data_IF_725268796167
#
_entry.id   IF_725268796167
#
_cell.length_a   1.000
_cell.length_b   1.000
_cell.length_c   1.000
_cell.angle_alpha   90.00
_cell.angle_beta   90.00
_cell.angle_gamma   90.00
#
_symmetry.space_group_name_H-M   'P 1'
#
loop_
_entity.id
_entity.type
_entity.pdbx_description
1 polymer ?
#
# COMPACT_ATOMS: atom_id res chain seq x y z
N UNK A 1 -1.35 35.27 79.60
CA UNK A 1 -2.25 34.70 80.67
C UNK A 1 -2.36 32.70 80.90
N UNK A 2 -1.49 32.51 80.97
CA UNK A 2 -2.18 30.80 81.92
C UNK A 2 -3.25 30.26 81.21
N UNK A 3 -3.25 29.01 80.93
CA UNK A 3 -2.63 27.80 81.77
C UNK A 3 -2.76 26.49 81.60
N UNK A 4 -1.73 25.56 80.97
CA UNK A 4 -1.71 24.18 81.54
C UNK A 4 -3.03 23.17 80.95
N UNK A 5 -2.51 22.44 80.12
CA UNK A 5 -2.15 21.17 80.78
C UNK A 5 -3.50 19.98 80.82
N UNK A 6 -3.58 19.05 80.75
CA UNK A 6 -3.44 17.91 81.09
C UNK A 6 -3.41 16.26 80.20
N UNK A 7 -2.85 15.46 80.45
CA UNK A 7 -2.24 13.99 79.88
C UNK A 7 -3.31 13.16 80.10
N UNK A 8 -3.96 12.57 79.31
CA UNK A 8 -4.42 10.91 79.73
C UNK A 8 -4.12 10.03 78.88
N UNK A 9 -3.58 8.97 79.19
CA UNK A 9 -3.03 7.99 78.35
C UNK A 9 -4.20 6.97 78.62
N UNK A 10 -4.68 6.21 77.42
CA UNK A 10 -5.14 5.30 77.30
C UNK A 10 -5.09 4.46 76.16
N UNK A 11 -4.45 3.42 76.22
CA UNK A 11 -4.42 1.97 76.01
C UNK A 11 -4.86 1.56 74.20
N UNK A 12 -3.93 0.55 73.79
CA UNK A 12 -4.56 0.15 72.57
C UNK A 12 -5.24 -0.96 72.32
N UNK A 13 -5.55 -0.57 71.20
CA UNK A 13 -6.09 -1.89 70.62
C UNK A 13 -6.04 -2.12 68.89
N UNK A 14 -5.27 -3.10 68.25
CA UNK A 14 -4.59 -3.03 67.42
C UNK A 14 -5.95 -3.74 66.27
N UNK A 15 -5.68 -2.92 65.06
CA UNK A 15 -6.36 -3.39 63.41
C UNK A 15 -5.53 -3.46 62.71
N UNK A 16 -5.15 -4.99 62.48
CA UNK A 16 -4.74 -5.38 61.42
C UNK A 16 -5.34 -5.07 60.14
N UNK A 17 -4.58 -3.91 59.63
CA UNK A 17 -5.03 -3.45 58.32
C UNK A 17 -4.72 -4.00 57.15
N UNK A 18 -5.60 -5.15 56.25
CA UNK A 18 -5.40 -5.96 55.11
C UNK A 18 -4.88 -5.13 54.33
N UNK A 19 -3.75 -4.59 53.75
CA UNK A 19 -3.80 -3.87 52.71
C UNK A 19 -4.11 -4.73 51.48
N UNK A 20 -5.27 -4.36 50.81
CA UNK A 20 -5.28 -4.87 49.59
C UNK A 20 -4.03 -4.94 48.52
N UNK A 21 -3.28 -4.95 48.50
CA UNK A 21 -2.09 -5.20 46.97
C UNK A 21 -3.14 -5.75 45.79
N UNK A 22 -3.73 -3.93 45.32
CA UNK A 22 -4.15 -4.29 43.60
C UNK A 22 -2.67 -4.71 43.07
N UNK A 23 -2.81 -5.41 42.79
CA UNK A 23 -1.72 -6.00 41.99
C UNK A 23 -2.25 -5.61 40.48
N UNK A 24 -2.04 -4.11 39.87
CA UNK A 24 -2.22 -4.19 38.39
C UNK A 24 -1.57 -5.07 37.38
N UNK A 25 -2.31 -6.14 36.97
CA UNK A 25 -2.16 -7.30 36.17
C UNK A 25 -1.58 -6.24 34.55
N UNK A 26 -0.70 -5.88 34.79
CA UNK A 26 -0.13 -5.60 33.57
C UNK A 26 0.52 -7.25 32.45
N UNK A 27 -0.59 -6.69 31.84
CA UNK A 27 -0.39 -7.98 31.08
C UNK A 27 0.96 -7.72 30.25
N UNK A 28 2.42 -8.30 30.15
CA UNK A 28 3.49 -8.33 30.02
C UNK A 28 3.10 -9.18 28.45
N UNK A 29 2.62 -8.68 27.30
CA UNK A 29 2.84 -8.77 25.91
C UNK A 29 4.48 -8.93 25.63
N UNK A 30 4.76 -10.62 26.21
CA UNK A 30 6.03 -11.05 25.88
C UNK A 30 5.94 -11.21 24.26
N UNK A 31 7.18 -10.44 23.84
CA UNK A 31 7.48 -11.11 21.70
C UNK A 31 6.26 -10.06 21.42
N UNK A 32 6.55 -8.96 20.70
CA UNK A 32 6.58 -8.33 19.32
C UNK A 32 5.72 -9.05 18.24
N UNK A 33 4.91 -9.95 18.34
CA UNK A 33 3.97 -10.77 17.42
C UNK A 33 2.96 -9.45 17.36
N UNK A 34 3.24 -8.90 15.86
CA UNK A 34 2.19 -7.39 15.39
C UNK A 34 0.88 -8.70 15.54
N UNK A 35 0.05 -8.01 15.97
CA UNK A 35 -1.49 -8.70 16.39
C UNK A 35 -1.97 -9.36 14.77
N UNK A 36 -1.99 -10.38 14.74
CA UNK A 36 -2.53 -10.97 13.82
C UNK A 36 -3.74 -10.33 13.16
N UNK A 37 -3.33 -9.88 12.04
CA UNK A 37 -4.52 -9.21 11.22
C UNK A 37 -5.63 -10.26 11.22
N UNK A 38 -6.97 -10.39 12.03
CA UNK A 38 -8.38 -11.48 11.57
C UNK A 38 -8.20 -11.79 9.92
N UNK A 39 -7.90 -12.64 9.55
CA UNK A 39 -7.99 -12.65 8.19
C UNK A 39 -9.84 -12.83 7.57
N UNK A 40 -10.29 -11.90 7.74
CA UNK A 40 -12.00 -11.79 7.40
C UNK A 40 -12.11 -11.15 5.95
N UNK A 41 -13.21 -11.82 5.17
CA UNK A 41 -13.74 -11.20 3.63
C UNK A 41 -13.50 -9.79 4.20
N UNK A 42 -13.21 -8.98 3.04
CA UNK A 42 -13.43 -7.12 2.97
C UNK A 42 -14.02 -7.75 1.80
N UNK A 43 -14.94 -6.35 1.53
CA UNK A 43 -15.75 -5.83 0.81
C UNK A 43 -15.38 -5.77 -0.30
N UNK A 44 -14.05 -4.63 -0.50
CA UNK A 44 -12.82 -4.72 -1.96
C UNK A 44 -12.21 -5.94 -1.89
N UNK A 45 -12.29 -6.95 -2.64
CA UNK A 45 -11.24 -8.13 -2.70
C UNK A 45 -10.07 -7.90 -3.78
N UNK A 46 -8.93 -8.68 -2.98
CA UNK A 46 -7.89 -8.79 -3.64
C UNK A 46 -7.76 -9.35 -4.88
N UNK A 47 -7.34 -8.79 -5.74
CA UNK A 47 -7.08 -8.98 -6.94
C UNK A 47 -5.36 -9.52 -7.21
N UNK A 48 -5.05 -9.58 -8.38
CA UNK A 48 -3.53 -9.85 -8.79
C UNK A 48 -3.53 -10.50 -10.62
N UNK A 49 -3.03 -9.35 -11.23
CA UNK A 49 -2.67 -9.53 -12.73
C UNK A 49 -1.33 -9.47 -13.41
N UNK A 50 -0.77 -10.69 -14.13
CA UNK A 50 0.89 -10.69 -14.09
C UNK A 50 0.67 -10.87 -15.39
N UNK A 51 1.73 -10.52 -16.04
CA UNK A 51 2.36 -10.03 -17.53
C UNK A 51 3.89 -10.63 -17.59
N UNK A 52 4.21 -11.72 -18.63
CA UNK A 52 5.61 -11.82 -18.92
C UNK A 52 5.89 -11.17 -20.21
N UNK A 53 7.14 -10.12 -20.09
CA UNK A 53 7.27 -9.81 -21.44
C UNK A 53 9.33 -10.10 -21.66
N UNK A 54 9.23 -11.06 -22.49
CA UNK A 54 10.51 -11.70 -22.68
C UNK A 54 10.41 -12.91 -21.33
N UNK A 55 12.05 -12.70 -20.44
CA UNK A 55 12.13 -12.87 -19.21
C UNK A 55 11.23 -12.16 -17.96
N UNK A 56 10.94 -11.24 -17.94
CA UNK A 56 10.50 -10.45 -17.21
C UNK A 56 9.39 -10.67 -16.81
N UNK A 57 8.57 -10.84 -15.57
CA UNK A 57 7.48 -10.87 -15.02
C UNK A 57 7.04 -9.61 -14.15
N UNK A 58 6.02 -9.26 -14.62
CA UNK A 58 5.40 -7.89 -14.38
C UNK A 58 4.23 -7.91 -13.25
N UNK A 59 4.06 -7.97 -12.19
CA UNK A 59 2.90 -8.52 -11.28
C UNK A 59 2.31 -7.09 -10.75
N UNK A 60 1.04 -7.06 -10.90
CA UNK A 60 0.43 -5.94 -10.05
C UNK A 60 -0.95 -6.63 -8.73
N UNK A 61 -0.56 -6.53 -7.96
CA UNK A 61 -1.20 -6.56 -6.56
C UNK A 61 -2.64 -5.27 -5.88
N UNK A 62 -3.37 -5.49 -5.98
CA UNK A 62 -4.55 -4.45 -5.38
C UNK A 62 -5.63 -4.82 -5.11
N UNK A 63 -7.02 -4.04 -4.59
CA UNK A 63 -7.74 -4.48 -4.12
C UNK A 63 -8.97 -3.55 -5.26
N UNK A 64 -10.19 -4.51 -5.04
CA UNK A 64 -11.34 -3.72 -5.91
C UNK A 64 -11.86 -3.44 -5.77
N UNK A 65 -12.38 -1.97 -5.36
CA UNK A 65 -13.66 -1.32 -4.85
C UNK A 65 -14.48 -1.33 -6.12
N UNK A 66 -15.84 -1.14 -5.38
CA UNK A 66 -17.23 -1.40 -6.88
C UNK A 66 -17.35 0.14 -6.92
N UNK A 67 -17.86 0.66 -7.71
CA UNK A 67 -18.51 1.50 -8.23
C UNK A 67 -19.84 2.05 -6.98
N UNK A 68 -20.43 0.81 -7.03
CA UNK A 68 -21.98 1.04 -5.78
C UNK A 68 -22.72 2.41 -5.80
N UNK A 69 -22.90 2.46 -7.22
CA UNK A 69 -23.38 4.10 -7.87
C UNK A 69 -22.94 5.25 -7.22
N UNK A 70 -21.82 5.02 -6.71
CA UNK A 70 -21.09 6.43 -5.69
C UNK A 70 -20.10 7.64 -6.70
N UNK A 71 -20.17 8.64 -6.82
CA UNK A 71 -19.48 9.49 -8.11
C UNK A 71 -17.61 9.42 -7.15
N UNK A 72 -17.54 8.68 -8.23
CA UNK A 72 -16.24 8.10 -7.56
C UNK A 72 -15.19 9.36 -8.12
N UNK A 73 -14.89 10.16 -9.15
CA UNK A 73 -14.11 11.31 -9.54
C UNK A 73 -14.49 12.52 -9.02
N UNK A 74 -13.00 12.79 -8.54
CA UNK A 74 -13.61 14.10 -7.85
C UNK A 74 -14.35 14.16 -6.40
N UNK A 75 -14.80 13.04 -5.77
CA UNK A 75 -15.25 12.75 -4.72
C UNK A 75 -14.95 11.57 -4.07
N UNK A 76 -15.18 10.43 -4.19
CA UNK A 76 -14.64 9.15 -3.67
C UNK A 76 -12.91 9.39 -3.32
N UNK A 77 -12.57 9.56 -5.00
CA UNK A 77 -11.13 10.20 -5.18
C UNK A 77 -11.07 11.51 -5.72
N UNK A 78 -10.37 12.43 -4.98
CA UNK A 78 -10.50 13.25 -4.75
C UNK A 78 -9.64 14.10 -6.22
N UNK A 79 -9.73 14.88 -6.63
CA UNK A 79 -8.17 15.49 -7.66
C UNK A 79 -7.26 16.12 -6.85
N UNK A 80 -6.50 15.90 -7.40
CA UNK A 80 -5.07 16.34 -6.80
C UNK A 80 -4.23 16.25 -5.57
N UNK A 81 -5.41 14.77 -4.89
CA UNK A 81 -4.81 14.32 -3.84
C UNK A 81 -3.80 12.97 -4.25
N UNK A 82 -2.74 12.45 -4.05
CA UNK A 82 -2.21 11.08 -3.98
C UNK A 82 -3.30 10.04 -3.43
N UNK A 83 -3.85 9.26 -4.35
CA UNK A 83 -4.43 8.26 -4.39
C UNK A 83 -3.63 6.87 -4.46
N UNK A 84 -3.87 5.62 -3.49
CA UNK A 84 -3.63 4.50 -3.48
C UNK A 84 -3.56 3.77 -4.75
N UNK A 85 -4.42 3.95 -5.92
CA UNK A 85 -4.62 3.14 -6.67
C UNK A 85 -5.64 2.23 -6.98
N UNK A 86 -6.34 1.80 -5.75
CA UNK A 86 -7.11 0.71 -5.34
C UNK A 86 -7.86 1.00 -3.71
N UNK A 87 -8.05 0.00 -3.20
CA UNK A 87 -8.41 -0.18 -1.85
C UNK A 87 -7.90 -0.27 -0.96
N UNK A 88 -8.20 -0.89 0.65
CA UNK A 88 -7.11 -1.16 1.67
C UNK A 88 -5.73 -0.97 1.62
N UNK A 89 -5.07 -1.69 1.56
CA UNK A 89 -3.61 -1.86 1.57
C UNK A 89 -3.34 -1.40 0.44
N UNK A 90 -1.69 -0.98 -0.01
CA UNK A 90 -1.44 -0.50 -1.16
C UNK A 90 -1.46 -1.51 -2.18
N UNK A 91 -1.69 -0.94 -3.19
CA UNK A 91 -1.74 -1.32 -4.50
C UNK A 91 0.13 -1.52 -4.93
N UNK A 92 0.35 -2.62 -5.03
CA UNK A 92 2.12 -2.70 -4.86
C UNK A 92 1.63 -3.24 -6.74
N UNK A 93 3.39 -2.75 -7.24
CA UNK A 93 3.99 -3.43 -8.55
C UNK A 93 4.92 -4.04 -8.32
N UNK A 94 5.10 -5.08 -9.07
CA UNK A 94 6.58 -5.82 -8.69
C UNK A 94 7.09 -6.21 -10.07
N UNK A 95 8.25 -5.67 -10.54
CA UNK A 95 9.26 -5.95 -11.49
C UNK A 95 10.34 -7.13 -11.26
N UNK A 96 10.70 -7.87 -11.92
CA UNK A 96 11.55 -9.20 -12.18
C UNK A 96 13.12 -8.35 -12.53
N UNK A 97 13.28 -7.70 -13.29
CA UNK A 97 13.95 -7.50 -14.22
C UNK A 97 14.12 -5.31 -13.97
N UNK A 98 14.97 -4.84 -14.34
CA UNK A 98 14.74 -3.01 -15.01
C UNK A 98 14.06 -3.12 -16.10
N UNK A 99 13.07 -2.30 -15.95
CA UNK A 99 12.06 -1.58 -16.88
C UNK A 99 12.47 0.21 -17.36
N UNK A 100 11.35 0.26 -18.06
CA UNK A 100 11.10 1.88 -18.40
C UNK A 100 9.35 1.91 -18.37
N UNK A 101 9.09 2.74 -18.06
CA UNK A 101 8.09 2.98 -17.68
C UNK A 101 7.26 4.46 -18.41
N UNK A 102 6.74 4.67 -19.23
CA UNK A 102 6.68 6.05 -20.05
C UNK A 102 7.85 6.23 -20.64
N UNK A 103 8.89 5.48 -20.95
CA UNK A 103 10.14 5.55 -21.33
C UNK A 103 11.45 5.88 -20.54
N UNK A 104 10.69 6.05 -19.38
CA UNK A 104 11.73 6.92 -17.96
C UNK A 104 12.09 5.03 -17.39
N UNK A 105 13.47 4.96 -17.13
CA UNK A 105 13.80 3.53 -16.17
C UNK A 105 13.73 3.11 -15.05
N UNK A 106 13.19 2.81 -14.67
CA UNK A 106 12.72 1.99 -13.07
C UNK A 106 13.04 0.57 -12.99
N UNK A 107 14.16 0.52 -11.77
CA UNK A 107 14.62 -0.52 -11.25
C UNK A 107 14.38 -2.04 -11.11
N UNK A 108 14.56 -3.37 -11.19
CA UNK A 108 13.59 -4.30 -10.99
C UNK A 108 13.02 -3.89 -9.14
N UNK A 109 12.08 -4.53 -8.84
CA UNK A 109 11.66 -4.72 -7.02
C UNK A 109 9.93 -4.12 -7.25
N UNK A 110 9.81 -4.46 -5.82
CA UNK A 110 8.31 -4.02 -5.35
C UNK A 110 8.08 -2.39 -5.12
N UNK A 111 7.64 -1.73 -5.93
CA UNK A 111 6.70 -0.28 -5.51
C UNK A 111 5.17 -0.26 -5.08
N UNK A 112 5.36 0.40 -4.39
CA UNK A 112 3.97 1.14 -3.98
C UNK A 112 3.25 2.06 -5.15
N UNK A 113 1.95 1.57 -6.06
CA UNK A 113 1.95 2.16 -7.03
C UNK A 113 0.13 3.00 -6.55
N UNK A 114 0.79 4.71 -6.62
CA UNK A 114 -0.25 5.76 -6.36
C UNK A 114 -0.40 6.30 -7.42
N UNK A 115 -1.48 7.35 -7.56
CA UNK A 115 -1.56 7.84 -8.41
C UNK A 115 -2.12 9.36 -7.84
N UNK A 116 -2.47 10.57 -8.77
CA UNK A 116 -2.86 11.70 -8.06
C UNK A 116 -3.79 12.26 -9.49
N UNK A 117 -4.97 11.72 -9.30
CA UNK A 117 -5.99 11.98 -10.59
C UNK A 117 -6.37 14.06 -10.66
N UNK A 118 -6.24 14.11 -12.05
CA UNK A 118 -7.04 15.22 -12.51
C UNK A 118 -7.67 15.29 -13.53
N UNK A 119 -8.09 16.29 -14.04
CA UNK A 119 -9.10 16.10 -15.29
C UNK A 119 -8.86 15.48 -16.27
N UNK A 120 -7.60 16.24 -16.72
CA UNK A 120 -6.67 15.96 -18.25
C UNK A 120 -5.39 15.23 -17.92
N UNK A 121 -4.68 14.99 -16.92
CA UNK A 121 -3.49 14.46 -17.05
C UNK A 121 -3.64 13.98 -15.69
N UNK A 122 -3.49 12.57 -15.16
CA UNK A 122 -2.60 11.82 -13.98
C UNK A 122 -1.38 11.73 -13.91
N UNK A 123 -0.73 11.76 -13.03
CA UNK A 123 0.61 11.42 -12.27
C UNK A 123 0.58 9.89 -11.87
N UNK A 124 1.03 9.13 -12.43
CA UNK A 124 1.30 7.93 -11.60
C UNK A 124 3.01 7.85 -10.72
N UNK A 125 2.93 7.27 -9.76
CA UNK A 125 3.62 7.36 -8.88
C UNK A 125 4.06 6.13 -8.53
N UNK A 126 5.41 5.49 -8.59
CA UNK A 126 5.95 4.55 -7.89
C UNK A 126 6.39 4.63 -7.02
N UNK A 127 6.45 4.57 -5.25
CA UNK A 127 6.84 4.81 -4.44
C UNK A 127 7.91 3.46 -4.45
N UNK A 128 8.87 3.77 -3.24
CA UNK A 128 9.56 2.48 -2.60
C UNK A 128 8.70 2.26 -1.54
N UNK A 129 8.15 2.79 -0.82
CA UNK A 129 7.41 1.97 0.05
C UNK A 129 5.86 1.63 -0.39
N UNK A 130 5.86 -0.19 -0.57
CA UNK A 130 5.09 -0.83 -1.09
C UNK A 130 4.34 -1.42 0.43
N UNK A 131 4.58 -1.21 1.13
CA UNK A 131 3.30 -1.87 2.63
C UNK A 131 2.81 -1.18 3.01
N UNK A 132 2.33 -0.01 3.35
CA UNK A 132 1.74 0.90 3.95
C UNK A 132 0.79 0.68 3.77
N UNK A 133 -0.44 0.92 4.77
CA UNK A 133 -1.67 1.21 4.29
C UNK A 133 -2.36 2.49 4.18
N UNK A 134 -3.20 2.49 2.63
CA UNK A 134 -3.45 3.34 2.09
C UNK A 134 -2.21 4.53 1.23
N UNK A 135 -2.87 5.91 1.79
CA UNK A 135 -1.78 6.74 0.89
C UNK A 135 -1.65 7.28 2.34
N UNK A 136 -2.18 7.12 3.31
CA UNK A 136 -1.94 8.00 4.26
C UNK A 136 -0.41 8.42 5.32
N UNK A 137 0.31 7.70 4.92
CA UNK A 137 1.39 7.83 5.27
C UNK A 137 2.61 8.19 4.07
N UNK A 138 1.75 8.66 2.84
CA UNK A 138 2.79 8.55 2.05
C UNK A 138 4.09 9.88 1.43
N UNK A 139 4.93 9.71 1.57
CA UNK A 139 6.14 11.28 1.45
C UNK A 139 7.01 10.27 0.07
N UNK A 140 6.97 12.34 -0.28
CA UNK A 140 7.52 12.05 -1.85
C UNK A 140 8.45 11.98 -2.16
N UNK A 141 9.46 11.70 -0.74
CA UNK A 141 10.76 11.72 -0.63
C UNK A 141 11.06 9.96 -1.19
N UNK A 142 10.26 9.07 -0.86
CA UNK A 142 10.40 7.66 -1.12
C UNK A 142 9.80 7.48 -2.87
N UNK A 143 9.56 8.30 -3.32
CA UNK A 143 9.36 8.14 -5.06
C UNK A 143 10.05 7.79 -5.69
N UNK A 144 10.61 6.44 -6.44
CA UNK A 144 11.21 6.18 -7.13
C UNK A 144 11.23 6.48 -8.48
N UNK A 145 9.82 6.67 -8.96
CA UNK A 145 9.65 7.36 -10.49
C UNK A 145 8.01 7.93 -10.21
N UNK A 146 7.84 9.34 -11.03
CA UNK A 146 6.67 9.80 -11.25
C UNK A 146 6.64 10.04 -12.94
N UNK A 147 5.49 9.61 -13.40
CA UNK A 147 4.81 9.27 -15.07
C UNK A 147 3.99 10.25 -15.08
N UNK A 148 3.80 10.95 -16.02
CA UNK A 148 2.36 11.77 -16.36
C UNK A 148 1.72 11.24 -17.37
N UNK A 149 0.58 10.72 -17.63
CA UNK A 149 -0.29 9.78 -18.04
C UNK A 149 -2.02 10.59 -18.52
N UNK A 150 -2.37 10.27 -19.60
CA UNK A 150 -4.14 10.52 -19.83
C UNK A 150 -4.92 9.75 -20.04
N UNK A 151 -6.04 9.93 -18.95
CA UNK A 151 -7.01 9.41 -18.68
C UNK A 151 -7.88 9.11 -20.25
N UNK A 152 -8.36 7.93 -20.44
CA UNK A 152 -9.37 7.65 -21.66
C UNK A 152 -10.47 7.61 -20.95
N UNK A 153 -11.61 8.28 -21.33
CA UNK A 153 -13.55 7.32 -21.47
C UNK A 153 -13.02 5.93 -21.63
N UNK A 154 -14.15 5.18 -21.16
CA UNK A 154 -14.14 3.93 -21.44
C UNK A 154 -15.14 2.92 -20.81
N UNK A 155 -15.38 2.16 -20.72
CA UNK A 155 -16.99 1.37 -20.83
C UNK A 155 -17.11 1.64 -19.35
N UNK A 156 -17.99 1.04 -18.38
CA UNK A 156 -18.31 0.75 -17.17
C UNK A 156 -17.35 -0.30 -16.82
N UNK A 157 -16.79 -0.16 -15.63
CA UNK A 157 -16.16 -1.43 -14.74
C UNK A 157 -16.40 -1.29 -13.62
N UNK A 158 -17.45 -1.93 -13.31
CA UNK A 158 -18.26 -1.46 -11.73
C UNK A 158 -17.22 -1.73 -10.53
N UNK A 159 -15.94 -2.82 -10.83
CA UNK A 159 -15.58 -3.21 -9.74
C UNK A 159 -13.69 -2.29 -10.61
N UNK A 160 -12.83 -1.55 -9.60
CA UNK A 160 -11.61 -1.63 -9.96
C UNK A 160 -10.72 -2.57 -10.77
N UNK A 161 -10.04 -2.77 -11.93
CA UNK A 161 -9.04 -3.86 -12.37
C UNK A 161 -7.84 -3.05 -12.67
N UNK A 162 -6.91 -4.11 -13.22
CA UNK A 162 -5.61 -4.06 -14.23
C UNK A 162 -5.79 -4.86 -14.91
N UNK A 163 -5.60 -4.67 -15.82
CA UNK A 163 -5.26 -5.15 -17.41
C UNK A 163 -3.92 -5.00 -18.15
N UNK A 164 -3.62 -5.85 -19.02
CA UNK A 164 -2.20 -5.90 -19.65
C UNK A 164 -2.60 -5.97 -21.18
N UNK A 165 -2.40 -4.52 -21.83
CA UNK A 165 -2.57 -4.57 -23.30
C UNK A 165 -1.54 -4.56 -24.31
N UNK A 166 -2.07 -5.02 -25.33
CA UNK A 166 -0.88 -4.13 -26.63
C UNK A 166 0.49 -4.93 -26.15
N UNK A 167 0.33 -6.25 -25.72
CA UNK A 167 1.49 -7.36 -25.38
C UNK A 167 2.55 -7.28 -27.07
N UNK A 168 3.59 -6.69 -26.62
CA UNK A 168 4.63 -6.88 -27.93
C UNK A 168 5.90 -7.66 -26.92
N UNK A 169 6.65 -8.18 -28.00
CA UNK A 169 7.57 -8.89 -27.48
C UNK A 169 8.59 -8.22 -26.57
N UNK A 170 9.09 -6.93 -26.47
CA UNK A 170 9.77 -5.76 -25.24
C UNK A 170 8.43 -4.76 -24.91
N UNK A 171 7.45 -4.87 -24.95
CA UNK A 171 6.30 -3.86 -24.03
C UNK A 171 5.18 -4.21 -23.72
N UNK A 172 4.39 -3.92 -22.87
CA UNK A 172 2.88 -4.07 -23.08
C UNK A 172 2.73 -2.39 -22.22
N UNK A 173 1.26 -2.74 -22.31
CA UNK A 173 0.48 -1.76 -21.82
C UNK A 173 -0.48 -2.30 -20.24
N UNK A 174 -0.01 -1.52 -18.94
CA UNK A 174 -0.87 -1.86 -18.32
C UNK A 174 -1.82 -0.42 -18.14
N UNK A 175 -3.31 -1.31 -17.72
CA UNK A 175 -4.98 -0.27 -17.86
C UNK A 175 -4.85 -0.61 -16.86
N UNK A 176 -5.15 0.38 -15.62
CA UNK A 176 -6.03 0.74 -14.59
C UNK A 176 -7.45 1.13 -14.94
N UNK A 177 -8.52 0.07 -14.71
CA UNK A 177 -9.61 0.60 -15.22
C UNK A 177 -11.05 0.68 -13.90
N UNK A 178 -11.55 1.60 -14.27
CA UNK A 178 -12.89 2.18 -13.22
C UNK A 178 -13.75 3.01 -13.36
N UNK A 179 -14.89 2.13 -12.90
CA UNK A 179 -16.01 3.57 -13.61
C UNK A 179 -15.59 3.71 -15.11
N UNK A 180 -16.02 4.48 -15.95
CA UNK A 180 -16.19 5.05 -17.29
C UNK A 180 -14.62 5.78 -17.57
N UNK A 181 -13.76 5.13 -16.88
CA UNK A 181 -12.03 5.32 -17.07
C UNK A 181 -11.39 4.43 -17.04
N UNK A 182 -10.22 4.59 -18.26
CA UNK A 182 -9.30 4.04 -18.21
C UNK A 182 -8.30 4.84 -18.03
N UNK A 183 -6.94 4.32 -17.31
CA UNK A 183 -6.15 5.01 -17.10
C UNK A 183 -4.56 3.94 -17.57
N UNK A 184 -4.24 4.06 -18.97
CA UNK A 184 -3.19 3.31 -19.73
C UNK A 184 -1.69 4.25 -18.95
N UNK A 185 -0.74 2.67 -19.18
CA UNK A 185 0.33 3.17 -18.69
C UNK A 185 1.48 2.52 -19.16
N UNK A 186 2.35 2.84 -20.33
CA UNK A 186 3.50 2.05 -20.95
C UNK A 186 4.73 1.32 -20.10
N UNK A 187 4.93 -0.04 -20.38
CA UNK A 187 6.40 -0.56 -19.70
C UNK A 187 6.86 -1.28 -20.59
N UNK A 188 8.09 -0.90 -20.83
CA UNK A 188 9.23 -1.54 -21.98
C UNK A 188 10.17 -2.39 -21.50
N UNK A 189 10.47 -3.21 -21.94
CA UNK A 189 11.56 -4.29 -21.26
C UNK A 189 12.85 -4.27 -22.19
N UNK A 190 14.13 -3.93 -21.92
CA UNK A 190 15.49 -4.59 -22.75
C UNK A 190 15.28 -5.72 -22.38
N UNK A 191 14.42 -6.98 -23.78
CA UNK A 191 14.37 -8.49 -23.21
C UNK A 191 16.06 -9.18 -23.86
N UNK A 192 16.82 -7.74 -24.89
CA UNK A 192 18.25 -8.35 -25.32
C UNK A 192 19.12 -8.47 -24.26
N UNK A 193 19.08 -7.52 -23.33
CA UNK A 193 19.64 -7.41 -22.31
C UNK A 193 19.38 -8.35 -20.99
N UNK A 194 17.96 -8.55 -21.27
CA UNK A 194 18.27 -9.40 -19.66
C UNK A 194 18.13 -10.96 -20.14
N UNK A 195 18.15 -11.90 -21.96
CA UNK A 195 18.45 -12.92 -22.22
C UNK A 195 19.99 -13.14 -21.78
N UNK A 196 20.62 -12.37 -21.91
CA UNK A 196 22.06 -11.57 -21.95
C UNK A 196 22.66 -12.22 -20.80
N UNK A 197 21.97 -11.20 -19.34
CA UNK A 197 22.42 -11.77 -18.00
C UNK A 197 21.98 -12.77 -17.91
N UNK A 198 20.85 -13.59 -17.97
CA UNK A 198 20.29 -14.84 -17.39
C UNK A 198 21.31 -15.61 -18.51
N UNK A 199 21.75 -16.04 -19.17
CA UNK A 199 22.52 -16.72 -20.16
C UNK A 199 23.93 -16.92 -19.21
N UNK A 200 24.39 -15.57 -19.17
CA UNK A 200 26.30 -15.43 -18.39
C UNK A 200 25.85 -16.00 -17.05
N UNK A 201 24.47 -15.73 -16.34
CA UNK A 201 24.54 -15.87 -15.19
C UNK A 201 24.31 -17.79 -14.91
N UNK A 202 23.67 -18.41 -16.09
CA UNK A 202 23.63 -20.02 -16.05
C UNK A 202 24.98 -20.27 -16.69
N UNK A 203 25.68 -20.08 -17.33
CA UNK A 203 26.88 -20.38 -17.95
C UNK A 203 28.43 -20.58 -16.82
N UNK A 204 27.72 -19.56 -15.74
CA UNK A 204 28.99 -19.68 -14.43
C UNK A 204 28.81 -20.48 -13.45
N UNK A 205 27.61 -21.31 -13.47
CA UNK A 205 27.01 -22.49 -12.37
C UNK A 205 27.30 -23.77 -13.07
#
# INVERSE_FOLDING_TARGET
MRSMSKCILGLCAGLAGLSLLAGSAEAQFKNGSQPTELNIPRVSQRGSVTQRIGLTDITINYHRPAVGGREIWGKIVPYGKVWRAGANENTTVTFTDDVTVEGKPLVAGTYGLHTIPDKDQWTIIFSKNSTSWGSFSYDEKEDALRVTVKPHPAELFEQLAYTFEDVKPDSAVATLRWEKLALPFQIGVDVKAVVLRSVKNELRN
#
